data_IF_194159295383
#
_entry.id   IF_194159295383
#
_cell.length_a   1.000
_cell.length_b   1.000
_cell.length_c   1.000
_cell.angle_alpha   90.00
_cell.angle_beta   90.00
_cell.angle_gamma   90.00
#
_symmetry.space_group_name_H-M   'P 1'
#
loop_
_entity.id
_entity.type
_entity.pdbx_description
1 polymer ?
#
# COMPACT_ATOMS: atom_id res chain seq x y z
N UNK A 1 15.21 -23.43 -9.73
CA UNK A 1 15.18 -24.53 -8.94
C UNK A 1 15.49 -25.89 -9.73
N UNK A 2 14.88 -25.72 -11.27
CA UNK A 2 15.45 -26.81 -11.94
C UNK A 2 16.91 -26.73 -12.41
N UNK A 3 17.46 -25.62 -12.08
CA UNK A 3 18.71 -25.61 -11.81
C UNK A 3 19.22 -26.38 -11.10
N UNK A 4 18.77 -26.70 -9.53
CA UNK A 4 19.13 -27.05 -8.27
C UNK A 4 19.51 -28.35 -8.52
N UNK A 5 18.73 -28.97 -9.17
CA UNK A 5 18.16 -30.36 -9.75
C UNK A 5 16.85 -30.79 -8.16
N UNK A 6 16.18 -29.89 -7.96
CA UNK A 6 15.90 -30.46 -6.69
C UNK A 6 14.09 -30.81 -7.54
N UNK A 7 13.74 -31.95 -7.32
CA UNK A 7 11.93 -32.38 -7.37
C UNK A 7 11.44 -31.74 -6.24
N UNK A 8 10.76 -30.71 -6.57
CA UNK A 8 9.41 -29.70 -5.58
C UNK A 8 8.39 -29.71 -6.61
N UNK A 9 7.08 -29.67 -5.79
CA UNK A 9 6.15 -29.23 -6.81
C UNK A 9 5.77 -28.08 -6.05
N UNK A 10 5.47 -27.38 -7.42
CA UNK A 10 5.10 -25.70 -7.44
C UNK A 10 3.99 -25.55 -6.59
N UNK A 11 3.16 -26.48 -6.68
CA UNK A 11 2.07 -25.94 -4.88
C UNK A 11 2.45 -25.86 -3.93
N UNK A 12 3.87 -26.44 -3.52
CA UNK A 12 3.93 -26.08 -2.37
C UNK A 12 4.64 -24.86 -1.87
N UNK A 13 4.80 -23.68 -3.42
CA UNK A 13 5.56 -22.62 -3.20
C UNK A 13 4.67 -21.48 -2.37
N UNK A 14 4.61 -21.33 -1.38
CA UNK A 14 3.78 -19.68 -1.43
C UNK A 14 4.97 -18.59 -1.03
N UNK A 15 4.21 -17.23 -1.49
CA UNK A 15 5.42 -16.31 -1.37
C UNK A 15 4.11 -14.84 -1.39
N UNK A 16 5.02 -13.87 -0.95
CA UNK A 16 4.17 -12.39 -0.11
C UNK A 16 5.04 -11.61 -1.12
N UNK A 17 4.23 -10.37 -1.47
CA UNK A 17 5.02 -8.81 -1.95
C UNK A 17 4.94 -8.17 -0.73
N UNK A 18 6.16 -7.72 -0.01
CA UNK A 18 5.84 -6.50 1.21
C UNK A 18 5.90 -5.43 0.68
N UNK A 19 4.68 -4.39 1.27
CA UNK A 19 4.72 -3.21 0.86
C UNK A 19 4.95 -2.49 1.87
N UNK A 20 5.68 -1.40 2.57
CA UNK A 20 6.21 -0.46 3.85
C UNK A 20 4.92 0.64 3.72
N UNK A 21 3.90 0.29 4.05
CA UNK A 21 2.59 1.66 4.30
C UNK A 21 3.13 2.65 5.17
N UNK A 22 2.98 2.59 6.42
CA UNK A 22 3.58 3.79 6.94
C UNK A 22 4.20 4.85 6.57
N UNK A 23 5.86 3.71 6.32
CA UNK A 23 7.11 4.54 5.71
C UNK A 23 6.73 5.69 4.71
N UNK A 24 6.21 4.98 3.96
CA UNK A 24 5.78 6.29 2.41
C UNK A 24 5.16 7.20 2.76
N UNK A 25 3.59 7.20 3.91
CA UNK A 25 3.32 7.80 4.11
C UNK A 25 4.06 9.11 5.17
N UNK A 26 5.30 8.83 5.80
CA UNK A 26 5.95 10.00 7.01
C UNK A 26 7.36 10.63 5.68
N UNK A 27 7.39 9.77 4.74
CA UNK A 27 8.67 9.87 3.94
C UNK A 27 7.56 11.37 3.18
N UNK A 28 6.41 11.10 2.53
CA UNK A 28 5.67 12.01 1.65
C UNK A 28 4.92 13.19 2.19
N UNK A 29 4.55 13.04 3.75
CA UNK A 29 4.12 13.80 4.50
C UNK A 29 5.26 15.01 5.31
N UNK A 30 6.54 14.47 5.22
CA UNK A 30 7.53 15.23 5.23
C UNK A 30 7.95 16.28 4.38
N UNK A 31 7.80 15.57 2.79
CA UNK A 31 8.00 16.75 1.58
C UNK A 31 6.80 17.71 1.87
N UNK A 32 5.84 17.32 1.94
CA UNK A 32 4.48 18.23 2.33
C UNK A 32 4.31 18.99 3.08
N UNK A 33 4.90 19.13 4.26
CA UNK A 33 5.16 19.69 5.55
C UNK A 33 6.36 21.07 5.33
N UNK A 34 7.41 20.29 4.62
CA UNK A 34 8.19 21.59 4.06
C UNK A 34 7.71 22.43 2.83
N UNK A 35 6.63 21.85 2.22
CA UNK A 35 6.24 22.58 0.87
C UNK A 35 5.12 23.87 1.53
N UNK A 36 4.33 23.43 2.77
CA UNK A 36 3.43 23.86 3.30
C UNK A 36 4.02 25.15 3.96
N UNK A 37 5.31 25.23 4.92
CA UNK A 37 6.06 25.70 5.14
C UNK A 37 6.59 27.21 4.46
N UNK A 38 6.79 26.59 3.34
CA UNK A 38 7.76 27.86 2.31
C UNK A 38 6.18 28.29 1.42
N UNK A 39 5.54 27.90 1.61
CA UNK A 39 4.50 28.77 0.52
C UNK A 39 3.93 29.92 1.57
N UNK A 40 3.61 30.64 0.82
CA UNK A 40 3.43 32.01 0.97
C UNK A 40 0.95 31.94 0.57
N UNK A 41 1.26 31.35 -0.19
CA UNK A 41 0.02 31.17 -0.84
C UNK A 41 -1.32 30.18 0.44
N UNK A 42 -2.40 30.57 0.93
CA UNK A 42 -3.11 30.07 1.56
C UNK A 42 -3.82 28.67 1.19
N UNK A 43 -4.50 29.09 -0.11
CA UNK A 43 -5.13 28.21 -1.17
C UNK A 43 -3.81 26.55 -1.38
N UNK A 44 -2.48 27.25 -2.11
CA UNK A 44 -1.65 26.57 -1.89
C UNK A 44 -1.41 24.95 -0.64
N UNK A 45 -1.24 26.29 0.39
CA UNK A 45 -1.22 25.44 1.72
C UNK A 45 -2.40 24.23 2.03
N UNK A 46 -3.52 24.79 1.33
CA UNK A 46 -4.98 23.83 1.91
C UNK A 46 -4.58 22.56 1.01
N UNK A 47 -4.70 22.89 -0.10
CA UNK A 47 -4.48 21.91 -1.04
C UNK A 47 -3.46 20.88 -0.74
N UNK A 48 -1.87 21.15 -0.36
CA UNK A 48 -1.34 20.19 0.43
C UNK A 48 -1.97 19.19 1.11
N UNK A 49 -2.23 20.38 2.41
CA UNK A 49 -2.61 19.54 3.85
C UNK A 49 -3.62 18.58 3.13
N UNK A 50 -4.30 18.71 2.15
CA UNK A 50 -5.65 17.61 1.29
C UNK A 50 -4.75 16.32 1.21
N UNK A 51 -3.48 15.98 0.70
CA UNK A 51 -2.88 15.33 0.24
C UNK A 51 -2.56 14.20 1.24
N UNK A 52 -2.17 14.82 2.64
CA UNK A 52 -1.08 14.50 3.77
C UNK A 52 -2.26 12.99 4.46
N UNK A 53 -1.42 11.69 4.26
CA UNK A 53 -1.87 10.61 5.09
C UNK A 53 -2.28 9.89 3.70
N UNK A 54 -2.55 10.10 2.53
CA UNK A 54 -3.03 9.51 1.55
C UNK A 54 -2.21 8.61 0.49
N UNK A 55 -0.58 8.97 0.81
CA UNK A 55 0.26 8.53 -0.64
C UNK A 55 0.35 7.55 -0.15
N UNK A 56 0.49 6.51 1.14
CA UNK A 56 0.84 5.03 1.53
C UNK A 56 -0.76 4.06 0.61
N UNK A 57 -1.57 4.46 1.24
CA UNK A 57 -3.25 3.80 1.02
C UNK A 57 -3.44 4.11 -0.80
N UNK A 58 -2.96 4.94 -1.50
CA UNK A 58 -3.37 4.97 -3.08
C UNK A 58 -2.26 4.28 -3.19
N UNK A 59 -1.32 4.42 -3.22
CA UNK A 59 0.01 3.41 -3.52
C UNK A 59 0.05 1.30 -3.66
N UNK A 60 -0.84 1.67 -2.37
CA UNK A 60 -0.85 0.18 -1.73
C UNK A 60 -2.39 -0.51 -2.46
N UNK A 61 -3.23 0.56 -2.89
CA UNK A 61 -4.02 0.33 -3.73
C UNK A 61 -3.88 0.29 -4.99
N UNK A 62 -3.25 0.86 -5.96
CA UNK A 62 -2.70 0.35 -7.02
C UNK A 62 -2.06 -0.64 -7.29
N UNK A 63 -0.73 -0.93 -6.61
CA UNK A 63 -0.36 -2.42 -6.19
C UNK A 63 -1.32 -3.33 -6.23
N UNK A 64 -2.49 -3.44 -5.21
CA UNK A 64 -3.53 -4.41 -5.54
C UNK A 64 -4.20 -4.61 -6.99
N UNK A 65 -4.06 -3.42 -7.18
CA UNK A 65 -5.11 -3.09 -8.71
C UNK A 65 -3.77 -4.00 -10.01
N UNK A 66 -2.79 -3.91 -9.19
CA UNK A 66 -1.79 -4.64 -10.50
C UNK A 66 -1.47 -5.64 -10.15
N UNK A 67 -1.76 -6.04 -8.90
CA UNK A 67 -1.50 -7.57 -8.44
C UNK A 67 -3.31 -8.56 -9.10
N UNK A 68 -4.02 -7.76 -9.00
CA UNK A 68 -5.31 -8.63 -9.56
C UNK A 68 -4.99 -8.41 -10.82
N UNK A 69 -4.77 -7.34 -11.63
CA UNK A 69 -4.44 -7.61 -13.34
C UNK A 69 -3.24 -8.81 -13.51
N UNK A 70 -1.98 -8.52 -13.10
CA UNK A 70 -0.98 -9.89 -13.48
C UNK A 70 -1.62 -11.14 -13.15
N UNK A 71 -2.19 -11.27 -11.48
CA UNK A 71 -2.94 -12.97 -11.34
C UNK A 71 -3.78 -13.09 -12.09
N UNK A 72 -4.73 -12.33 -12.32
CA UNK A 72 -5.69 -12.90 -13.27
C UNK A 72 -6.01 -12.96 -14.88
N UNK A 73 -4.03 -12.64 -15.30
CA UNK A 73 -3.70 -12.95 -16.65
C UNK A 73 -3.53 -14.08 -17.54
N UNK A 74 -4.04 -14.46 -18.77
CA UNK A 74 -4.07 -15.63 -19.25
C UNK A 74 -2.44 -16.18 -18.71
N UNK A 75 -0.59 -15.55 -18.73
CA UNK A 75 -0.10 -16.31 -18.35
C UNK A 75 0.36 -17.21 -16.88
N UNK A 76 -0.64 -16.02 -15.94
CA UNK A 76 -0.79 -16.76 -14.66
C UNK A 76 -1.58 -18.18 -14.72
N UNK A 77 -2.44 -18.11 -15.37
CA UNK A 77 -3.54 -19.29 -15.73
C UNK A 77 -3.35 -20.47 -16.08
N UNK A 78 -2.38 -20.49 -16.93
CA UNK A 78 -1.50 -21.18 -17.47
C UNK A 78 -0.66 -22.27 -16.25
N UNK A 79 -0.08 -21.20 -15.41
CA UNK A 79 0.86 -21.46 -14.15
C UNK A 79 -0.07 -22.55 -13.33
N UNK A 80 -1.01 -21.47 -13.04
CA UNK A 80 -2.07 -21.90 -11.83
C UNK A 80 -2.67 -23.45 -12.24
N UNK A 81 -2.67 -23.84 -14.00
CA UNK A 81 -3.39 -24.90 -13.69
C UNK A 81 -1.89 -26.06 -13.97
N UNK A 82 -1.18 -25.81 -13.27
CA UNK A 82 0.10 -26.64 -12.73
C UNK A 82 0.41 -26.57 -11.31
N UNK A 83 -0.29 -25.96 -10.51
CA UNK A 83 -0.30 -26.09 -9.15
C UNK A 83 -0.29 -24.96 -8.66
N UNK A 84 0.33 -23.64 -9.38
CA UNK A 84 0.83 -22.70 -8.60
C UNK A 84 0.18 -21.96 -8.01
N UNK A 85 0.29 -21.36 -6.86
CA UNK A 85 -0.09 -20.22 -6.12
C UNK A 85 0.09 -19.35 -6.31
N UNK A 86 -0.93 -17.78 -5.82
CA UNK A 86 -0.35 -16.19 -6.28
C UNK A 86 0.38 -16.07 -5.26
N UNK A 87 1.52 -15.13 -6.02
CA UNK A 87 2.07 -14.17 -4.69
C UNK A 87 1.35 -13.44 -4.25
N UNK A 88 0.60 -13.25 -2.82
CA UNK A 88 -0.24 -12.17 -2.21
C UNK A 88 0.51 -10.91 -2.15
N UNK A 89 0.15 -9.69 -2.38
CA UNK A 89 0.59 -8.45 -1.19
C UNK A 89 0.53 -8.70 0.02
N UNK A 90 1.73 -7.89 0.57
CA UNK A 90 1.82 -8.21 1.80
C UNK A 90 1.62 -6.68 2.81
N UNK A 91 1.01 -6.10 3.18
CA UNK A 91 0.94 -4.51 3.94
C UNK A 91 2.08 -4.55 5.39
N UNK A 92 2.99 -4.47 5.64
CA UNK A 92 3.66 -4.24 6.14
C UNK A 92 4.06 -2.73 6.94
N UNK A 93 4.50 -2.66 8.19
CA UNK A 93 4.51 -1.15 8.91
C UNK A 93 3.02 -0.80 8.57
N UNK A 94 1.89 -0.78 9.70
CA UNK A 94 0.46 -0.84 9.09
C UNK A 94 0.65 0.07 10.22
N UNK A 95 0.78 0.04 11.55
CA UNK A 95 1.05 0.88 12.54
C UNK A 95 1.31 2.63 12.12
N UNK A 96 0.06 3.16 12.09
CA UNK A 96 0.07 4.90 12.06
C UNK A 96 1.12 5.52 13.01
N UNK A 97 2.25 6.26 12.18
CA UNK A 97 2.98 6.86 13.17
C UNK A 97 2.90 8.72 13.54
N UNK A 98 2.07 9.14 12.55
CA UNK A 98 1.13 10.31 12.86
C UNK A 98 0.53 10.67 13.82
N UNK A 99 0.33 10.79 14.95
CA UNK A 99 -0.79 10.79 15.94
C UNK A 99 -2.07 11.70 15.33
N UNK A 100 -2.04 12.46 14.08
CA UNK A 100 -3.21 12.77 13.71
C UNK A 100 -4.33 11.87 13.27
N UNK A 101 -3.62 11.16 12.69
CA UNK A 101 -4.21 9.92 12.06
C UNK A 101 -5.03 8.15 12.76
N UNK A 102 -5.88 7.89 12.96
CA UNK A 102 -6.12 7.02 13.32
C UNK A 102 -5.32 5.86 13.39
N UNK A 103 -4.88 5.14 14.35
CA UNK A 103 -4.40 4.34 14.79
C UNK A 103 -4.66 2.72 14.30
N UNK A 104 -5.94 2.89 13.20
CA UNK A 104 -6.36 1.69 12.70
C UNK A 104 -6.27 2.08 10.92
N UNK A 105 -5.66 3.48 10.96
CA UNK A 105 -6.36 4.08 9.43
C UNK A 105 -5.35 3.04 8.02
N UNK A 106 -4.65 2.30 8.11
CA UNK A 106 -4.30 1.81 6.96
C UNK A 106 -4.24 -0.22 7.22
N UNK A 107 -4.66 -0.11 8.43
CA UNK A 107 -5.47 -1.57 8.55
C UNK A 107 -6.90 -1.56 7.82
N UNK A 108 -7.59 -0.78 8.10
CA UNK A 108 -8.89 -0.42 7.74
C UNK A 108 -9.04 -0.28 6.33
N UNK A 109 -8.10 0.84 5.59
CA UNK A 109 -8.22 1.25 3.71
C UNK A 109 -7.58 -0.56 3.23
N UNK A 110 -7.05 -1.11 3.45
CA UNK A 110 -6.39 -2.08 3.01
C UNK A 110 -6.86 -3.90 3.27
N UNK A 111 -7.91 -3.42 3.27
CA UNK A 111 -8.93 -5.35 3.80
C UNK A 111 -9.45 -5.63 2.40
N UNK A 112 -8.76 -6.73 1.94
CA UNK A 112 -9.36 -7.63 0.60
C UNK A 112 -9.15 -8.78 0.65
N UNK A 113 -9.24 -9.51 -1.10
CA UNK A 113 -9.38 -10.53 -1.19
C UNK A 113 -7.96 -11.02 -1.17
N UNK A 114 -7.32 -11.92 -0.73
CA UNK A 114 -5.87 -12.48 -1.01
C UNK A 114 -4.47 -11.53 -0.58
N UNK A 115 -4.92 -10.72 0.33
CA UNK A 115 -3.97 -9.70 1.20
C UNK A 115 -3.60 -10.12 2.21
N UNK A 116 -2.41 -10.02 2.56
CA UNK A 116 -1.60 -10.73 4.09
C UNK A 116 -1.74 -8.96 4.74
N UNK A 117 -1.51 -8.79 6.17
CA UNK A 117 -1.25 -7.70 7.37
C UNK A 117 -0.30 -7.88 7.88
N UNK A 118 0.21 -7.51 8.21
CA UNK A 118 1.63 -7.55 9.51
C UNK A 118 1.60 -6.59 10.42
N UNK A 119 0.13 -6.84 11.40
CA UNK A 119 -0.01 -5.71 12.18
C UNK A 119 0.78 -5.70 13.89
N UNK A 120 1.72 -4.74 14.02
CA UNK A 120 2.49 -4.38 15.60
C UNK A 120 1.49 -4.32 16.59
N UNK A 121 2.03 -5.38 17.16
CA UNK A 121 0.53 -5.70 18.33
C UNK A 121 0.26 -4.33 19.09
N UNK A 122 0.14 -3.14 19.16
CA UNK A 122 -0.23 -2.11 19.39
C UNK A 122 -1.79 -1.97 18.22
N UNK A 123 -1.38 -1.99 17.13
CA UNK A 123 -2.13 -1.59 15.94
C UNK A 123 -3.32 -3.04 16.44
N UNK A 124 -2.93 -4.13 16.28
CA UNK A 124 -3.51 -5.23 16.30
C UNK A 124 -4.43 -5.57 17.63
N UNK A 125 -4.09 -4.56 19.07
CA UNK A 125 -4.93 -4.53 20.06
C UNK A 125 -5.87 -3.23 19.20
N UNK A 126 -5.46 -2.32 18.49
CA UNK A 126 -6.47 -1.32 18.42
C UNK A 126 -7.45 -1.94 17.57
N UNK A 127 -7.28 -2.35 16.36
CA UNK A 127 -8.41 -3.33 15.42
C UNK A 127 -9.02 -4.34 16.30
N UNK A 128 -8.68 -5.00 17.36
CA UNK A 128 -9.29 -5.67 18.06
C UNK A 128 -10.72 -4.94 19.08
N UNK A 129 -10.46 -3.78 19.12
CA UNK A 129 -11.01 -2.90 20.35
C UNK A 129 -11.99 -2.27 19.55
N UNK A 130 -11.48 -1.68 18.59
CA UNK A 130 -12.69 -0.43 17.74
C UNK A 130 -12.54 -0.25 16.04
N UNK A 131 -11.69 -1.40 15.36
CA UNK A 131 -11.45 -1.55 13.99
C UNK A 131 -12.72 -2.18 13.49
N UNK A 132 -13.26 -1.70 12.23
CA UNK A 132 -13.64 -2.38 11.32
C UNK A 132 -13.34 -2.99 9.97
N UNK A 133 -13.78 -4.27 10.53
CA UNK A 133 -13.08 -5.63 9.38
C UNK A 133 -14.60 -5.16 8.47
N UNK A 134 -14.02 -4.52 7.54
CA UNK A 134 -14.60 -4.78 6.13
C UNK A 134 -13.88 -4.53 4.52
N UNK A 135 -14.24 -4.62 3.52
CA UNK A 135 -13.40 -5.06 2.68
C UNK A 135 -13.56 -3.75 1.66
N UNK A 136 -12.31 -3.04 2.00
CA UNK A 136 -11.79 -1.69 1.27
C UNK A 136 -11.16 -1.58 0.37
N UNK A 137 -10.19 -2.63 -0.24
CA UNK A 137 -9.15 -2.15 -0.86
C UNK A 137 -9.50 -1.88 -2.22
N UNK A 138 -10.73 -2.44 -2.63
CA UNK A 138 -10.86 -1.99 -3.79
C UNK A 138 -12.46 -0.51 -3.79
N UNK A 139 -12.52 -0.11 -3.02
CA UNK A 139 -13.39 0.83 -2.59
C UNK A 139 -12.21 2.22 -3.44
N UNK A 140 -12.88 3.36 -3.55
CA UNK A 140 -12.46 4.31 -4.02
C UNK A 140 -10.93 4.56 -4.55
N UNK A 141 -11.11 3.40 -5.41
CA UNK A 141 -9.96 3.51 -6.81
C UNK A 141 -9.66 4.52 -7.62
N UNK A 142 -11.12 4.87 -8.14
CA UNK A 142 -11.02 6.73 -9.01
C UNK A 142 -10.37 7.53 -7.59
N UNK A 143 -10.28 7.64 -6.56
CA UNK A 143 -9.54 8.98 -5.80
C UNK A 143 -8.25 8.52 -5.59
N UNK A 144 -8.09 6.86 -5.52
CA UNK A 144 -6.53 6.35 -5.07
C UNK A 144 -5.40 7.16 -6.71
N UNK A 145 -6.37 6.90 -7.96
CA UNK A 145 -5.65 7.57 -8.86
C UNK A 145 -5.04 9.15 -8.57
N UNK A 146 -6.56 9.73 -8.69
CA UNK A 146 -6.43 11.13 -8.33
C UNK A 146 -5.28 11.41 -7.45
N UNK A 147 -5.44 11.12 -6.40
CA UNK A 147 -4.86 11.37 -5.04
C UNK A 147 -2.91 11.56 -5.18
N UNK A 148 -2.91 10.28 -6.20
CA UNK A 148 -1.39 10.08 -6.86
C UNK A 148 -0.96 11.23 -8.00
N UNK A 149 -1.98 11.67 -8.99
CA UNK A 149 -2.06 12.13 -9.85
C UNK A 149 -1.73 13.97 -9.05
N UNK A 150 -2.19 14.10 -8.27
CA UNK A 150 -2.47 15.42 -7.49
C UNK A 150 -1.06 15.55 -6.59
N UNK A 151 -0.20 14.70 -6.21
CA UNK A 151 0.92 14.23 -5.00
C UNK A 151 2.37 14.82 -6.21
N UNK A 152 1.77 14.35 -7.78
CA UNK A 152 2.90 14.49 -8.84
C UNK A 152 2.37 15.69 -9.46
N UNK A 153 1.46 15.99 -9.11
CA UNK A 153 1.55 17.66 -9.90
C UNK A 153 1.58 18.70 -8.64
N UNK A 154 1.90 18.36 -7.39
CA UNK A 154 3.08 18.98 -6.22
C UNK A 154 4.51 19.21 -6.13
N UNK A 155 4.70 17.90 -7.06
CA UNK A 155 6.12 18.15 -7.09
C UNK A 155 6.83 17.10 -6.85
N UNK A 156 5.95 15.94 -5.80
CA UNK A 156 6.52 14.70 -5.58
C UNK A 156 6.65 13.43 -6.18
N UNK A 157 7.60 12.85 -6.14
CA UNK A 157 8.12 11.83 -7.08
C UNK A 157 8.23 10.60 -6.22
N UNK A 158 6.78 9.91 -6.03
CA UNK A 158 6.88 8.51 -5.35
C UNK A 158 7.60 7.41 -5.55
N UNK A 159 8.46 7.30 -6.80
CA UNK A 159 9.40 6.65 -7.14
C UNK A 159 10.65 6.90 -6.40
N UNK A 160 10.85 8.19 -6.07
CA UNK A 160 12.03 8.72 -5.94
C UNK A 160 11.82 8.31 -4.04
N UNK A 161 11.06 8.80 -3.86
CA UNK A 161 10.54 8.55 -2.03
C UNK A 161 10.70 6.85 -2.29
N UNK A 162 10.44 5.89 -2.99
CA UNK A 162 10.25 5.25 -2.51
C UNK A 162 11.64 3.99 -3.03
N UNK A 163 12.37 4.34 -3.16
CA UNK A 163 13.45 4.37 -3.91
C UNK A 163 14.46 4.65 -2.79
N UNK A 164 14.49 5.70 -2.22
CA UNK A 164 15.38 6.53 -0.72
C UNK A 164 14.74 5.45 0.19
N UNK A 165 14.05 4.46 0.41
CA UNK A 165 13.38 3.40 1.43
C UNK A 165 14.04 2.06 1.53
N UNK A 166 14.67 2.34 0.20
CA UNK A 166 14.95 0.56 0.07
C UNK A 166 16.40 0.49 0.46
#
# INVERSE_FOLDING_TARGET
QRRAGLDFQISEIASVASFFVSRVDSAVDKILDNKIAGSADASQKEALKNLMGKAAIANSKLAYEEFRKVFSGARFQKLQSKGAILQRPLWASTGTKNPAYSDVLYVESLIGPDTVNTMPPPTLSAFMDHGTAVSTIESDMAQAHEDLKALAAAGIDLNAVTQDLE
#
